data_IF_367137301305
#
_entry.id   IF_367137301305
#
_cell.length_a   1.000
_cell.length_b   1.000
_cell.length_c   1.000
_cell.angle_alpha   90.00
_cell.angle_beta   90.00
_cell.angle_gamma   90.00
#
_symmetry.space_group_name_H-M   'P 1'
#
loop_
_entity.id
_entity.type
_entity.pdbx_description
1 polymer ?
#
# COMPACT_ATOMS: atom_id res chain seq x y z
N UNK A 1 -60.36 -15.80 66.45
CA UNK A 1 -61.07 -14.71 67.17
C UNK A 1 -59.64 -13.67 67.58
N UNK A 2 -60.12 -12.87 67.74
CA UNK A 2 -59.13 -11.60 68.58
C UNK A 2 -58.39 -10.93 67.44
N UNK A 3 -59.16 -9.76 67.16
CA UNK A 3 -58.58 -8.13 66.65
C UNK A 3 -57.30 -8.10 67.60
N UNK A 4 -56.12 -7.46 66.74
CA UNK A 4 -55.68 -5.88 67.58
C UNK A 4 -54.78 -5.10 66.54
N UNK A 5 -55.27 -4.09 66.01
CA UNK A 5 -54.85 -3.21 65.99
C UNK A 5 -54.12 -1.89 66.38
N UNK A 6 -52.68 -1.69 66.07
CA UNK A 6 -52.32 -0.07 66.88
C UNK A 6 -50.83 0.09 66.10
N UNK A 7 -50.81 1.32 65.72
CA UNK A 7 -49.90 2.02 65.10
C UNK A 7 -49.56 2.45 66.35
N UNK A 8 -48.14 3.47 66.71
CA UNK A 8 -47.41 4.53 65.31
C UNK A 8 -46.70 4.70 64.96
N UNK A 9 -46.09 5.91 64.09
CA UNK A 9 -44.90 5.81 64.16
C UNK A 9 -43.91 6.80 65.11
N UNK A 10 -42.73 6.85 64.97
CA UNK A 10 -41.71 8.04 65.03
C UNK A 10 -40.25 7.74 64.80
N UNK A 11 -40.10 8.73 63.66
CA UNK A 11 -38.30 8.77 63.24
C UNK A 11 -37.28 8.48 64.55
N UNK A 12 -36.17 7.83 63.30
CA UNK A 12 -34.88 8.98 64.10
C UNK A 12 -33.36 7.66 63.53
N UNK A 13 -32.99 8.73 62.74
CA UNK A 13 -31.41 8.74 62.55
C UNK A 13 -30.65 7.58 62.07
N UNK A 14 -30.71 8.00 60.28
CA UNK A 14 -29.15 7.94 59.74
C UNK A 14 -28.24 7.18 60.55
N UNK A 15 -27.70 5.60 59.16
CA UNK A 15 -26.68 5.16 58.70
C UNK A 15 -26.44 4.97 57.19
N UNK A 16 -26.73 6.51 56.51
CA UNK A 16 -25.72 5.25 55.28
C UNK A 16 -24.29 5.18 55.46
N UNK A 17 -24.22 3.43 55.18
CA UNK A 17 -23.33 3.10 55.03
C UNK A 17 -22.66 3.40 53.17
N UNK A 18 -22.06 4.27 52.55
CA UNK A 18 -21.99 4.21 51.46
C UNK A 18 -20.33 3.31 50.98
N UNK A 19 -20.72 1.99 50.28
CA UNK A 19 -19.52 0.77 50.03
C UNK A 19 -19.34 1.56 48.62
N UNK A 20 -18.46 2.62 48.37
CA UNK A 20 -17.99 2.77 47.13
C UNK A 20 -17.21 1.31 46.76
N UNK A 21 -17.72 0.49 45.91
CA UNK A 21 -17.14 -0.47 45.10
C UNK A 21 -16.08 -0.29 44.49
N UNK A 22 -14.56 0.17 44.89
CA UNK A 22 -13.59 0.59 43.77
C UNK A 22 -13.75 -0.27 42.37
N UNK A 23 -14.01 0.16 41.21
CA UNK A 23 -13.83 -0.90 39.84
C UNK A 23 -12.48 -0.80 39.63
N UNK A 24 -11.68 -1.30 40.22
CA UNK A 24 -9.99 -1.91 39.34
C UNK A 24 -10.17 -2.34 38.19
N UNK A 25 -10.24 -1.03 37.45
CA UNK A 25 -9.98 -1.42 35.98
C UNK A 25 -8.27 -1.81 35.97
N UNK A 26 -7.84 -2.92 35.42
CA UNK A 26 -6.92 -3.62 35.18
C UNK A 26 -7.06 -3.10 33.39
N UNK A 27 -6.31 -1.86 33.82
CA UNK A 27 -5.64 -1.63 32.15
C UNK A 27 -4.77 -2.60 31.64
N UNK A 28 -4.42 -3.77 31.29
CA UNK A 28 -3.45 -4.40 31.03
C UNK A 28 -2.70 -3.49 29.97
N UNK A 29 -1.48 -3.45 30.84
CA UNK A 29 -0.52 -2.95 30.32
C UNK A 29 0.12 -3.78 29.04
N UNK A 30 -0.34 -3.63 27.89
CA UNK A 30 0.64 -4.82 26.65
C UNK A 30 1.74 -4.03 26.93
N UNK A 31 2.87 -5.48 27.10
CA UNK A 31 4.47 -5.09 27.05
C UNK A 31 4.51 -4.53 25.95
N UNK A 32 5.18 -3.51 25.30
CA UNK A 32 6.04 -3.11 24.23
C UNK A 32 6.15 -3.89 23.28
N UNK A 33 5.80 -4.40 22.55
CA UNK A 33 6.14 -4.53 21.00
C UNK A 33 7.73 -5.18 21.34
N UNK A 34 8.62 -6.12 21.25
CA UNK A 34 10.18 -6.25 21.33
C UNK A 34 10.74 -5.36 20.28
N UNK A 35 11.58 -4.59 20.98
CA UNK A 35 12.43 -3.93 19.49
C UNK A 35 12.99 -4.29 18.38
N UNK A 36 12.09 -3.67 17.68
CA UNK A 36 12.58 -3.94 16.12
C UNK A 36 14.27 -4.03 15.69
N UNK A 37 14.55 -4.81 16.19
CA UNK A 37 16.04 -5.59 15.66
C UNK A 37 16.10 -6.70 14.72
N UNK A 38 15.42 -6.57 13.64
CA UNK A 38 15.75 -7.66 12.35
C UNK A 38 15.55 -6.66 10.98
N UNK A 39 16.49 -5.52 11.04
CA UNK A 39 16.05 -4.70 9.78
C UNK A 39 17.79 -4.55 8.93
N UNK A 40 18.11 -5.39 9.14
CA UNK A 40 20.00 -5.35 8.63
C UNK A 40 20.04 -6.63 7.97
N UNK A 41 19.71 -7.72 8.57
CA UNK A 41 19.76 -9.02 7.56
C UNK A 41 19.08 -9.12 6.26
N UNK A 42 18.27 -8.28 5.63
CA UNK A 42 17.23 -8.48 4.43
C UNK A 42 17.65 -7.47 3.41
N UNK A 43 18.82 -6.25 4.08
CA UNK A 43 19.34 -5.35 2.86
C UNK A 43 19.83 -6.00 2.36
N UNK A 44 20.62 -6.55 2.25
CA UNK A 44 21.94 -6.97 1.24
C UNK A 44 21.39 -7.94 0.46
N UNK A 45 20.28 -9.12 0.71
CA UNK A 45 19.87 -9.81 -0.13
C UNK A 45 19.28 -9.22 -1.00
N UNK A 46 18.47 -8.29 -0.27
CA UNK A 46 17.38 -7.40 -1.41
C UNK A 46 17.95 -6.38 -2.26
N UNK A 47 18.91 -5.80 -1.71
CA UNK A 47 19.85 -4.89 -2.89
C UNK A 47 20.33 -5.99 -3.73
N UNK A 48 20.78 -7.12 -4.07
CA UNK A 48 21.35 -8.08 -4.94
C UNK A 48 20.01 -8.52 -5.93
N UNK A 49 19.23 -8.67 -5.07
CA UNK A 49 17.75 -8.74 -6.34
C UNK A 49 17.79 -7.59 -6.93
N UNK A 50 17.56 -6.63 -6.56
CA UNK A 50 17.32 -5.43 -7.37
C UNK A 50 18.17 -5.04 -8.25
N UNK A 51 19.87 -5.47 -8.10
CA UNK A 51 20.71 -5.46 -8.85
C UNK A 51 20.51 -6.38 -10.41
N UNK A 52 19.81 -7.66 -9.99
CA UNK A 52 19.99 -8.63 -10.62
C UNK A 52 18.95 -8.52 -11.72
N UNK A 53 17.36 -7.68 -11.32
CA UNK A 53 16.25 -7.06 -11.77
C UNK A 53 16.46 -6.00 -12.98
N UNK A 54 17.54 -5.23 -12.29
CA UNK A 54 18.15 -4.18 -13.20
C UNK A 54 18.68 -4.96 -14.10
N UNK A 55 19.03 -6.19 -14.01
CA UNK A 55 20.45 -6.30 -15.27
C UNK A 55 19.31 -6.84 -16.51
N UNK A 56 18.64 -7.60 -15.89
CA UNK A 56 17.24 -8.69 -16.84
C UNK A 56 16.39 -7.20 -17.32
N UNK A 57 16.01 -6.18 -16.61
CA UNK A 57 15.25 -5.23 -17.75
C UNK A 57 16.41 -4.79 -18.61
N UNK A 58 17.69 -4.11 -18.42
CA UNK A 58 18.45 -3.98 -19.65
C UNK A 58 18.76 -4.68 -20.43
N UNK A 59 18.99 -6.01 -20.06
CA UNK A 59 18.86 -7.32 -21.28
C UNK A 59 17.73 -7.31 -22.31
N UNK A 60 16.61 -6.57 -22.11
CA UNK A 60 15.27 -6.22 -22.47
C UNK A 60 15.05 -5.12 -23.35
N UNK A 61 16.15 -4.46 -22.84
CA UNK A 61 16.11 -2.76 -23.86
C UNK A 61 16.92 -3.06 -25.22
N UNK A 62 16.30 -2.35 -26.08
CA UNK A 62 16.74 -2.34 -27.02
C UNK A 62 17.57 -0.91 -26.97
N UNK A 63 18.96 -1.08 -27.86
CA UNK A 63 19.31 -0.40 -27.99
C UNK A 63 19.07 1.62 -27.58
N UNK A 64 17.93 1.88 -28.53
CA UNK A 64 17.34 3.32 -28.13
C UNK A 64 16.72 3.59 -26.92
N UNK A 65 15.98 2.31 -26.37
CA UNK A 65 15.42 2.20 -24.51
C UNK A 65 16.44 2.13 -23.87
N UNK A 66 18.18 1.63 -23.81
CA UNK A 66 18.70 1.47 -23.32
C UNK A 66 19.39 3.37 -22.97
N UNK A 67 19.50 3.60 -24.15
CA UNK A 67 20.17 4.74 -24.47
C UNK A 67 19.24 6.19 -23.23
N UNK A 68 17.67 6.04 -23.78
CA UNK A 68 16.57 6.65 -23.12
C UNK A 68 17.23 6.54 -21.59
N UNK A 69 17.21 5.17 -20.94
CA UNK A 69 17.17 4.33 -19.53
C UNK A 69 18.59 5.50 -18.88
N UNK A 70 19.89 5.08 -19.65
CA UNK A 70 20.93 5.84 -19.34
C UNK A 70 21.08 7.03 -19.12
N UNK A 71 19.87 8.01 -20.19
CA UNK A 71 20.06 9.19 -19.82
C UNK A 71 19.01 9.91 -18.96
N UNK A 72 17.83 9.58 -18.44
CA UNK A 72 16.81 10.13 -17.66
C UNK A 72 16.12 8.74 -16.59
N UNK A 73 16.89 7.50 -16.68
CA UNK A 73 16.14 6.69 -15.74
C UNK A 73 14.84 6.33 -16.37
N UNK A 74 14.69 5.94 -17.48
CA UNK A 74 13.46 5.83 -17.64
C UNK A 74 13.27 5.75 -19.31
N UNK A 75 12.68 4.87 -19.48
CA UNK A 75 12.28 4.84 -21.63
C UNK A 75 10.76 4.62 -21.98
N UNK A 76 10.88 4.54 -23.20
CA UNK A 76 9.71 4.83 -24.59
C UNK A 76 9.66 3.33 -24.43
N UNK A 77 7.88 2.64 -24.29
CA UNK A 77 7.32 1.24 -24.91
C UNK A 77 6.43 1.94 -26.51
N UNK A 78 6.73 1.90 -27.32
CA UNK A 78 5.38 2.06 -28.48
C UNK A 78 5.05 0.17 -28.45
N UNK A 79 3.82 0.53 -28.27
CA UNK A 79 2.70 -0.86 -28.05
C UNK A 79 2.42 -0.79 -30.06
N UNK A 80 1.74 -1.92 -30.33
CA UNK A 80 1.66 -2.40 -31.49
C UNK A 80 0.31 -1.38 -31.98
N UNK A 81 -0.36 -0.92 -31.61
CA UNK A 81 -1.59 0.03 -31.43
C UNK A 81 -0.74 1.55 -32.02
N UNK A 82 0.24 1.81 -31.86
CA UNK A 82 1.04 3.12 -31.79
C UNK A 82 0.84 3.72 -30.84
N UNK A 83 0.51 3.36 -29.86
CA UNK A 83 0.44 4.27 -27.81
C UNK A 83 1.90 3.93 -27.80
N UNK A 84 2.12 5.39 -26.74
CA UNK A 84 3.87 4.87 -26.27
C UNK A 84 3.42 5.16 -25.10
N UNK A 85 3.92 4.86 -24.17
CA UNK A 85 4.37 4.34 -23.03
C UNK A 85 5.96 4.63 -22.48
N UNK A 86 6.07 5.83 -21.56
CA UNK A 86 7.07 5.94 -20.53
C UNK A 86 7.06 6.10 -19.69
N UNK A 87 7.97 4.55 -18.99
CA UNK A 87 8.27 3.49 -18.41
C UNK A 87 9.39 4.55 -16.95
N UNK A 88 9.47 4.79 -15.92
CA UNK A 88 9.64 4.85 -15.02
C UNK A 88 10.36 3.55 -13.71
N UNK A 89 11.10 3.71 -13.10
CA UNK A 89 11.06 3.08 -11.74
C UNK A 89 9.23 3.08 -11.11
N UNK A 90 9.01 3.99 -11.19
CA UNK A 90 7.62 4.36 -10.70
C UNK A 90 6.58 4.48 -11.13
N UNK A 91 6.59 5.10 -12.12
CA UNK A 91 5.05 5.51 -13.15
C UNK A 91 5.55 4.81 -14.12
N UNK A 92 3.83 4.62 -15.07
CA UNK A 92 3.82 4.66 -16.75
C UNK A 92 2.95 6.08 -17.35
N UNK A 93 3.70 6.34 -18.07
CA UNK A 93 2.50 7.65 -18.46
C UNK A 93 2.48 7.54 -20.00
N UNK A 94 1.23 7.11 -20.17
CA UNK A 94 0.77 6.82 -21.49
C UNK A 94 0.10 7.83 -22.28
N UNK A 95 0.85 7.88 -23.58
CA UNK A 95 -0.17 8.81 -24.66
C UNK A 95 -0.90 7.66 -26.17
N UNK A 96 -2.47 7.87 -25.10
CA UNK A 96 -3.08 7.39 -26.02
C UNK A 96 -4.06 8.15 -27.13
N UNK A 97 -3.40 8.04 -28.28
CA UNK A 97 -4.23 9.36 -29.08
C UNK A 97 -3.53 9.98 -29.09
N UNK A 98 -4.83 11.50 -28.50
CA UNK A 98 -4.81 12.48 -28.63
C UNK A 98 -4.48 13.06 -26.89
N UNK A 99 -4.62 12.10 -26.10
CA UNK A 99 -4.64 12.19 -24.63
C UNK A 99 -3.37 11.89 -23.27
N UNK A 100 -3.13 12.34 -23.09
CA UNK A 100 -2.13 11.63 -21.77
C UNK A 100 -2.53 11.17 -20.38
N UNK A 101 -2.22 9.95 -19.89
CA UNK A 101 -2.70 9.28 -18.70
C UNK A 101 -1.65 9.35 -17.94
N UNK A 102 -1.21 9.07 -16.77
CA UNK A 102 -0.78 8.35 -15.84
C UNK A 102 -1.55 6.95 -15.16
N UNK A 103 -1.06 5.52 -15.24
CA UNK A 103 -1.57 4.20 -15.51
C UNK A 103 -0.76 4.52 -14.41
N UNK A 104 -1.83 3.61 -13.65
CA UNK A 104 -1.27 3.01 -12.13
C UNK A 104 -1.54 1.36 -12.11
N UNK A 105 -0.68 0.37 -12.55
CA UNK A 105 -0.50 -0.88 -12.27
C UNK A 105 0.48 -1.66 -11.43
N UNK A 106 -0.25 -2.54 -10.58
CA UNK A 106 0.94 -3.11 -9.74
C UNK A 106 0.74 -4.68 -9.70
N UNK A 107 1.71 -5.66 -9.41
CA UNK A 107 1.39 -6.93 -8.99
C UNK A 107 0.51 -7.29 -8.06
N UNK A 108 -0.32 -8.00 -7.86
CA UNK A 108 -1.26 -8.10 -6.63
C UNK A 108 -0.63 -9.16 -5.73
N UNK A 109 0.33 -9.04 -4.77
CA UNK A 109 1.17 -9.59 -4.43
C UNK A 109 1.47 -9.19 -2.94
N UNK A 110 0.94 -9.77 -1.45
CA UNK A 110 1.76 -9.93 -0.26
C UNK A 110 3.25 -9.56 -0.03
N UNK A 111 3.99 -10.29 -1.19
CA UNK A 111 5.83 -10.06 -1.45
C UNK A 111 6.01 -9.06 -2.07
N UNK A 112 7.17 -8.67 -1.32
CA UNK A 112 7.93 -7.75 -1.60
C UNK A 112 8.16 -8.18 -3.05
N UNK A 113 8.21 -7.22 -4.27
CA UNK A 113 9.24 -7.85 -5.56
C UNK A 113 10.13 -6.51 -5.91
N UNK A 114 11.26 -7.11 -6.75
CA UNK A 114 11.99 -5.53 -6.74
C UNK A 114 11.61 -4.85 -8.02
N UNK A 115 11.83 -3.70 -8.17
CA UNK A 115 11.07 -2.54 -8.68
C UNK A 115 11.02 -2.30 -10.00
N UNK A 116 12.44 -3.07 -10.60
CA UNK A 116 12.84 -3.26 -11.83
C UNK A 116 12.32 -4.58 -12.37
N UNK A 117 12.01 -5.83 -11.75
CA UNK A 117 10.93 -6.63 -11.97
C UNK A 117 9.36 -5.99 -12.12
N UNK A 118 9.11 -5.37 -12.27
CA UNK A 118 7.81 -4.34 -11.84
C UNK A 118 7.86 -3.61 -13.48
N UNK A 119 8.80 -3.44 -13.26
CA UNK A 119 9.15 -2.38 -14.87
C UNK A 119 9.36 -3.20 -16.31
N UNK A 120 10.00 -4.48 -15.57
CA UNK A 120 10.09 -5.25 -17.01
C UNK A 120 8.37 -5.95 -17.36
N UNK A 121 8.00 -6.63 -16.22
CA UNK A 121 6.32 -7.06 -16.29
C UNK A 121 5.69 -5.63 -16.93
N UNK A 122 5.79 -4.50 -16.80
CA UNK A 122 5.10 -3.69 -17.60
C UNK A 122 5.05 -3.67 -19.00
N UNK A 123 6.57 -4.01 -19.48
CA UNK A 123 6.85 -3.39 -20.78
C UNK A 123 6.67 -4.65 -21.05
N UNK A 124 6.66 -5.82 -20.46
CA UNK A 124 6.25 -7.12 -21.49
C UNK A 124 4.77 -7.46 -22.01
N UNK A 125 4.08 -6.86 -20.70
CA UNK A 125 2.34 -6.82 -20.70
C UNK A 125 1.91 -6.25 -21.88
N UNK A 126 3.06 -4.62 -21.94
CA UNK A 126 2.53 -3.54 -23.03
C UNK A 126 2.49 -4.33 -24.47
N UNK A 127 4.02 -4.69 -24.31
CA UNK A 127 4.71 -4.94 -25.77
C UNK A 127 3.68 -6.30 -26.55
N UNK A 128 3.51 -7.45 -25.39
CA UNK A 128 2.38 -8.61 -25.78
C UNK A 128 1.18 -8.43 -25.90
N UNK A 129 0.37 -7.98 -24.76
CA UNK A 129 -0.84 -7.80 -25.11
C UNK A 129 -1.21 -6.30 -24.10
N UNK A 130 -1.64 -5.60 -25.07
CA UNK A 130 -1.62 -4.04 -24.61
C UNK A 130 -3.52 -3.98 -24.58
N UNK A 131 -4.07 -4.74 -24.42
CA UNK A 131 -5.66 -4.81 -24.26
C UNK A 131 -5.55 -5.35 -22.68
N UNK A 132 -4.79 -6.10 -22.56
CA UNK A 132 -4.82 -6.41 -21.50
C UNK A 132 -4.15 -5.89 -20.00
N UNK A 133 -2.88 -5.22 -20.73
CA UNK A 133 -2.63 -3.79 -19.72
C UNK A 133 -3.45 -2.85 -19.51
N UNK A 134 -3.84 -2.30 -20.57
CA UNK A 134 -5.27 -1.13 -20.22
C UNK A 134 -6.35 -1.78 -19.69
N UNK A 135 -7.22 -2.85 -19.89
CA UNK A 135 -7.89 -3.42 -18.80
C UNK A 135 -7.98 -3.27 -17.61
N UNK A 136 -6.44 -3.84 -17.37
CA UNK A 136 -5.70 -3.81 -15.29
C UNK A 136 -5.70 -2.40 -15.19
N UNK A 137 -4.91 -1.84 -16.10
CA UNK A 137 -4.61 -0.65 -15.10
C UNK A 137 -5.53 0.76 -14.97
N UNK A 138 -5.50 1.76 -13.39
CA UNK A 138 -5.91 2.30 -13.20
C UNK A 138 -5.67 3.88 -14.13
N UNK A 139 -6.61 4.33 -14.48
CA UNK A 139 -6.41 5.68 -15.44
C UNK A 139 -6.46 6.87 -15.01
N UNK A 140 -5.57 7.62 -14.72
CA UNK A 140 -5.93 9.30 -14.06
C UNK A 140 -5.17 10.07 -15.42
N UNK A 141 -5.82 11.06 -15.81
CA UNK A 141 -5.38 12.29 -16.78
C UNK A 141 -4.17 12.48 -16.26
N UNK A 142 -3.79 13.14 -17.38
CA UNK A 142 -2.13 14.06 -17.25
C UNK A 142 -1.65 15.19 -18.09
N UNK A 143 -1.64 16.48 -17.46
CA UNK A 143 -0.85 16.33 -16.43
C UNK A 143 -2.40 16.79 -15.29
N UNK A 144 -2.50 16.05 -14.25
CA UNK A 144 -3.55 16.33 -13.25
C UNK A 144 -3.58 18.04 -13.06
N UNK A 145 -4.58 18.28 -13.29
CA UNK A 145 -5.33 19.50 -12.37
C UNK A 145 -5.51 19.60 -10.91
N UNK A 146 -5.26 18.91 -10.12
CA UNK A 146 -4.85 18.58 -9.07
C UNK A 146 -3.50 18.53 -8.13
N UNK A 147 -2.38 19.98 -8.70
CA UNK A 147 -1.27 19.74 -8.27
C UNK A 147 -1.96 20.30 -6.47
#
# INVERSE_FOLDING_TARGET
>A
MLSAVTTPEVLGATAVVLSAAAILTARATRPPPPAQHANSDFAAPWHRAGERALETLLEHLNERQRAEYEHQLAFTVVASSGNTYYLSRNEVIAKIGRQVFRLCIQPSTTEAIPAWDVVLARKLLIEADEAAFLATAKRWPWPNIYG
#
